data_IF_455748171061
#
_entry.id   IF_455748171061
#
_cell.length_a   1.000
_cell.length_b   1.000
_cell.length_c   1.000
_cell.angle_alpha   90.00
_cell.angle_beta   90.00
_cell.angle_gamma   90.00
#
_symmetry.space_group_name_H-M   'P 1'
#
loop_
_entity.id
_entity.type
_entity.pdbx_description
1 polymer ?
#
# COMPACT_ATOMS: atom_id res chain seq x y z
N UNK A 1 -7.54 10.58 17.17
CA UNK A 1 -6.57 10.00 16.97
C UNK A 1 -6.71 9.59 15.30
N UNK A 2 -7.89 8.98 15.23
CA UNK A 2 -8.24 8.15 14.09
C UNK A 2 -8.86 9.36 13.04
N UNK A 3 -9.18 10.66 13.56
CA UNK A 3 -10.09 11.42 12.48
C UNK A 3 -8.74 12.07 12.14
N UNK A 4 -7.45 12.35 12.59
CA UNK A 4 -6.10 12.90 12.50
C UNK A 4 -5.38 11.62 11.39
N UNK A 5 -4.98 10.88 11.45
CA UNK A 5 -4.72 9.61 10.39
C UNK A 5 -5.44 9.70 9.38
N UNK A 6 -7.20 9.64 9.47
CA UNK A 6 -7.65 9.78 8.17
C UNK A 6 -7.40 11.34 7.17
N UNK A 7 -7.19 12.42 7.72
CA UNK A 7 -7.09 13.82 7.35
C UNK A 7 -5.12 13.65 6.36
N UNK A 8 -4.49 13.01 7.40
CA UNK A 8 -3.19 12.99 7.03
C UNK A 8 -2.96 11.71 5.72
N UNK A 9 -4.05 10.83 6.19
CA UNK A 9 -3.81 10.08 4.33
C UNK A 9 -4.73 10.66 3.38
N UNK A 10 -5.37 11.53 3.59
CA UNK A 10 -6.36 11.69 2.65
C UNK A 10 -5.32 13.04 1.48
N UNK A 11 -4.72 13.89 2.45
CA UNK A 11 -3.52 14.85 2.19
C UNK A 11 -2.73 14.37 1.32
N UNK A 12 -1.79 13.08 2.14
CA UNK A 12 -0.73 12.41 1.28
C UNK A 12 -1.36 11.55 -0.01
N UNK A 13 -2.44 10.95 -0.12
CA UNK A 13 -3.05 10.30 -1.24
C UNK A 13 -3.19 11.20 -2.31
N UNK A 14 -3.67 12.72 -2.22
CA UNK A 14 -3.82 13.60 -2.91
C UNK A 14 -2.67 14.00 -3.25
N UNK A 15 -1.71 14.42 -2.50
CA UNK A 15 -0.58 14.92 -2.58
C UNK A 15 0.08 14.22 -3.64
N UNK A 16 0.27 12.79 -3.35
CA UNK A 16 0.97 11.69 -3.74
C UNK A 16 0.62 11.42 -6.05
N UNK A 17 -1.05 12.00 -6.07
CA UNK A 17 -1.51 11.67 -7.40
C UNK A 17 -1.41 12.68 -7.65
N UNK A 18 -1.62 14.17 -7.35
CA UNK A 18 -0.81 15.64 -8.27
C UNK A 18 0.59 14.75 -8.68
N UNK A 19 1.54 14.76 -7.80
CA UNK A 19 2.27 14.58 -8.19
C UNK A 19 2.96 13.49 -9.34
N UNK A 20 2.69 12.03 -9.44
CA UNK A 20 2.55 11.22 -10.58
C UNK A 20 1.51 11.42 -11.67
N UNK A 21 0.46 11.97 -11.45
CA UNK A 21 0.04 12.72 -13.08
C UNK A 21 0.58 13.18 -13.90
N UNK A 22 1.67 13.65 -13.45
CA UNK A 22 3.17 14.63 -14.24
C UNK A 22 3.25 13.98 -15.08
N UNK A 23 3.25 14.86 -16.75
CA UNK A 23 3.54 13.76 -17.82
C UNK A 23 5.00 13.20 -18.20
N UNK A 24 6.26 13.93 -17.65
CA UNK A 24 7.66 13.33 -17.59
C UNK A 24 7.43 11.99 -16.69
N UNK A 25 6.66 11.75 -15.24
CA UNK A 25 7.04 10.97 -14.77
C UNK A 25 6.63 9.92 -15.68
N UNK A 26 5.45 9.64 -15.65
CA UNK A 26 4.34 9.11 -16.74
C UNK A 26 5.19 8.10 -17.80
N UNK A 27 6.15 9.46 -18.79
CA UNK A 27 7.01 8.35 -19.75
C UNK A 27 8.21 6.97 -19.30
N UNK A 28 8.30 6.82 -18.07
CA UNK A 28 8.63 5.47 -17.35
C UNK A 28 7.76 4.76 -17.09
N UNK A 29 8.40 3.31 -16.81
CA UNK A 29 7.65 1.87 -16.23
C UNK A 29 7.22 2.26 -14.97
N UNK A 30 8.31 2.80 -14.51
CA UNK A 30 8.39 3.17 -12.83
C UNK A 30 6.90 3.82 -12.70
N UNK A 31 7.15 5.26 -12.97
CA UNK A 31 6.07 6.18 -13.16
C UNK A 31 4.71 5.99 -13.74
N UNK A 32 4.62 4.92 -14.05
CA UNK A 32 3.41 4.23 -13.95
C UNK A 32 2.87 3.26 -13.31
N UNK A 33 3.66 3.02 -12.38
CA UNK A 33 3.63 1.99 -11.40
C UNK A 33 3.01 2.94 -10.30
N UNK A 34 4.05 3.70 -9.92
CA UNK A 34 3.34 4.88 -9.08
C UNK A 34 2.42 5.54 -9.03
N UNK A 35 2.07 5.63 -10.37
CA UNK A 35 0.74 6.79 -10.70
C UNK A 35 -0.27 5.67 -9.98
N UNK A 36 -0.72 4.73 -10.78
CA UNK A 36 -1.67 3.38 -10.06
C UNK A 36 -1.47 3.02 -8.43
N UNK A 37 -0.31 3.20 -8.00
CA UNK A 37 -0.25 3.17 -6.67
C UNK A 37 -0.72 4.14 -5.92
N UNK A 38 -0.82 5.58 -6.33
CA UNK A 38 -1.55 6.93 -5.75
C UNK A 38 -2.79 6.34 -6.60
N UNK A 39 -3.29 5.98 -7.18
CA UNK A 39 -4.31 5.59 -7.00
C UNK A 39 -5.72 4.46 -6.23
N UNK A 40 -4.72 3.53 -6.29
CA UNK A 40 -5.03 2.63 -5.68
C UNK A 40 -5.28 3.04 -3.94
N UNK A 41 -3.87 3.90 -3.31
CA UNK A 41 -3.86 4.42 -2.05
C UNK A 41 -5.22 5.35 -2.09
N UNK A 42 -5.53 6.43 -2.92
CA UNK A 42 -6.63 7.14 -2.49
C UNK A 42 -7.87 6.11 -2.75
N UNK A 43 -8.14 5.11 -3.42
CA UNK A 43 -9.20 4.78 -3.45
C UNK A 43 -9.62 3.80 -2.04
N UNK A 44 -8.05 2.54 -1.22
CA UNK A 44 -8.02 2.30 -0.58
C UNK A 44 -8.34 3.55 0.96
N UNK A 45 -7.96 4.23 0.57
CA UNK A 45 -8.49 5.44 1.89
C UNK A 45 -9.43 5.77 2.24
N UNK A 46 -10.56 5.95 0.76
CA UNK A 46 -12.06 6.41 0.87
C UNK A 46 -12.52 5.15 1.65
N UNK A 47 -12.41 3.82 1.25
CA UNK A 47 -12.88 3.26 1.51
C UNK A 47 -12.72 2.52 3.11
N UNK A 48 -11.58 2.68 3.35
CA UNK A 48 -11.00 2.62 4.56
C UNK A 48 -12.35 3.97 5.66
N UNK A 49 -12.23 4.53 5.38
CA UNK A 49 -13.01 5.91 5.66
C UNK A 49 -14.32 5.35 6.01
N UNK A 50 -15.35 5.11 4.75
CA UNK A 50 -16.07 4.53 5.02
C UNK A 50 -17.07 3.25 5.30
N UNK A 51 -15.89 2.48 6.10
CA UNK A 51 -15.89 1.44 6.97
C UNK A 51 -16.19 1.79 8.06
N UNK A 52 -15.16 3.02 8.75
CA UNK A 52 -15.32 3.22 9.92
C UNK A 52 -16.14 4.44 10.12
N UNK A 53 -16.89 5.11 9.14
CA UNK A 53 -18.23 5.58 9.14
C UNK A 53 -19.71 4.59 9.64
N UNK A 54 -19.70 3.76 8.98
CA UNK A 54 -20.38 2.70 8.85
C UNK A 54 -20.14 1.74 10.31
N UNK A 55 -19.29 1.27 10.44
CA UNK A 55 -18.75 1.19 12.07
C UNK A 55 -19.42 2.26 13.79
N UNK A 56 -19.26 3.40 13.15
CA UNK A 56 -19.57 4.24 14.19
C UNK A 56 -21.21 4.53 14.19
N UNK A 57 -21.88 4.05 13.03
CA UNK A 57 -23.30 4.32 12.43
C UNK A 57 -23.91 3.40 13.53
N UNK A 58 -23.50 1.95 13.18
CA UNK A 58 -24.24 0.64 13.61
C UNK A 58 -24.14 0.70 15.52
N UNK A 59 -22.94 1.36 15.68
CA UNK A 59 -22.96 1.68 16.87
C UNK A 59 -23.77 2.14 17.80
N UNK A 60 -23.98 3.56 17.01
CA UNK A 60 -24.88 4.40 17.40
C UNK A 60 -25.92 4.24 17.42
N UNK A 61 -26.87 3.84 16.14
CA UNK A 61 -27.83 3.75 15.71
C UNK A 61 -28.64 2.59 16.19
N UNK A 62 -28.47 1.42 16.55
CA UNK A 62 -28.49 -0.20 16.66
C UNK A 62 -28.90 -0.38 15.28
N UNK A 63 -28.42 -0.02 13.69
CA UNK A 63 -28.87 -0.34 12.81
C UNK A 63 -28.97 -1.92 12.23
N UNK A 64 -30.20 -2.49 12.69
CA UNK A 64 -30.34 -3.71 12.39
C UNK A 64 -30.46 -4.20 11.04
N UNK A 65 -30.23 -3.52 9.66
CA UNK A 65 -30.49 -4.05 8.66
C UNK A 65 -29.38 -4.78 8.00
N UNK A 66 -29.68 -6.45 8.47
CA UNK A 66 -29.01 -7.07 8.27
C UNK A 66 -28.15 -7.31 6.57
N UNK A 67 -29.39 -7.44 5.49
CA UNK A 67 -28.73 -6.91 4.46
C UNK A 67 -27.49 -5.89 3.81
N UNK A 68 -27.63 -4.85 4.34
CA UNK A 68 -26.65 -3.35 4.42
C UNK A 68 -25.37 -4.64 5.08
N UNK A 69 -25.71 -4.68 6.43
CA UNK A 69 -24.30 -4.98 7.19
C UNK A 69 -23.64 -6.37 6.49
N UNK A 70 -24.00 -7.22 5.45
CA UNK A 70 -23.89 -8.15 5.17
C UNK A 70 -22.89 -7.61 3.93
N UNK A 71 -23.64 -7.08 2.98
CA UNK A 71 -22.68 -6.47 1.89
C UNK A 71 -21.77 -5.56 2.09
N UNK A 72 -21.55 -4.45 3.37
CA UNK A 72 -20.52 -3.98 3.96
C UNK A 72 -19.69 -5.10 4.14
N UNK A 73 -19.94 -6.00 5.10
CA UNK A 73 -18.87 -7.11 5.66
C UNK A 73 -18.11 -8.02 5.01
N UNK A 74 -18.43 -7.80 3.66
CA UNK A 74 -18.16 -8.98 2.41
C UNK A 74 -17.46 -7.76 1.16
N UNK A 75 -17.87 -6.38 1.23
CA UNK A 75 -17.07 -5.51 0.28
C UNK A 75 -16.35 -4.78 0.64
N UNK A 76 -16.39 -4.45 1.17
CA UNK A 76 -15.07 -3.62 2.26
C UNK A 76 -13.89 -4.24 2.40
N UNK A 77 -14.30 -5.23 3.28
CA UNK A 77 -12.72 -5.89 4.01
C UNK A 77 -11.69 -6.54 2.10
N UNK A 78 -13.18 -7.01 1.55
CA UNK A 78 -12.31 -7.52 0.50
C UNK A 78 -11.40 -6.68 -0.40
N UNK A 79 -12.08 -5.49 -0.70
CA UNK A 79 -11.65 -4.25 -1.63
C UNK A 79 -10.95 -3.76 -1.26
N UNK A 80 -10.57 -3.42 0.62
CA UNK A 80 -9.00 -2.97 1.22
C UNK A 80 -7.86 -3.63 1.16
N UNK A 81 -8.29 -5.35 1.27
CA UNK A 81 -7.63 -6.02 0.94
C UNK A 81 -6.70 -6.33 -0.64
N UNK A 82 -7.62 -6.40 -1.81
CA UNK A 82 -7.29 -5.91 -2.57
C UNK A 82 -6.11 -4.82 -2.74
N UNK A 83 -6.80 -3.36 -2.26
CA UNK A 83 -5.97 -2.17 -2.60
C UNK A 83 -4.71 -2.46 -1.63
N UNK A 84 -4.35 -2.82 -0.80
CA UNK A 84 -3.34 -3.20 0.36
C UNK A 84 -2.00 -3.69 -0.20
N UNK A 85 -2.68 -5.23 -0.78
CA UNK A 85 -1.53 -5.58 -1.45
C UNK A 85 -1.19 -5.03 -3.12
N UNK A 86 -2.23 -4.62 -4.16
CA UNK A 86 -1.71 -4.24 -5.25
C UNK A 86 -0.66 -2.57 -4.47
N UNK A 87 -0.92 -1.90 -3.64
CA UNK A 87 0.25 -1.25 -3.13
C UNK A 87 1.62 -1.74 -3.41
N UNK A 88 1.51 -2.89 -2.30
CA UNK A 88 2.93 -3.44 -1.92
C UNK A 88 3.58 -4.31 -3.16
N UNK A 89 2.41 -4.62 -3.97
CA UNK A 89 3.03 -5.58 -5.65
C UNK A 89 3.49 -4.25 -6.66
N UNK A 90 2.93 -2.91 -6.66
CA UNK A 90 2.90 -1.69 -7.38
C UNK A 90 4.49 -1.50 -6.95
N UNK A 91 4.91 -1.26 -5.72
CA UNK A 91 6.26 -0.71 -4.57
C UNK A 91 7.22 -1.56 -5.10
N UNK A 92 6.98 -2.72 -5.23
CA UNK A 92 8.18 -4.08 -5.60
C UNK A 92 8.22 -3.77 -6.95
N UNK A 93 7.44 -3.72 -8.15
CA UNK A 93 7.41 -3.53 -9.23
C UNK A 93 8.47 -2.34 -9.85
N UNK A 94 8.58 -1.27 -8.82
CA UNK A 94 8.97 0.20 -9.23
C UNK A 94 10.88 -0.39 -8.31
N UNK A 95 10.77 -1.46 -7.37
CA UNK A 95 11.87 -1.41 -7.18
C UNK A 95 12.71 -2.39 -8.10
N UNK A 96 12.34 -3.24 -8.77
CA UNK A 96 12.67 -3.80 -9.71
C UNK A 96 13.16 -3.14 -11.29
N UNK A 97 12.29 -2.44 -11.31
CA UNK A 97 12.31 -1.71 -12.87
C UNK A 97 13.80 -0.92 -12.38
N UNK A 98 13.70 0.17 -11.41
CA UNK A 98 15.10 0.51 -11.02
C UNK A 98 16.28 -0.51 -10.91
N UNK A 99 16.20 -1.52 -10.47
CA UNK A 99 16.91 -2.69 -10.42
C UNK A 99 17.56 -2.71 -11.83
N UNK A 100 16.93 -3.14 -13.14
CA UNK A 100 16.95 -3.42 -14.42
C UNK A 100 17.41 -2.15 -15.16
N UNK A 101 16.89 -0.76 -14.47
CA UNK A 101 18.10 0.24 -15.56
C UNK A 101 19.25 -0.09 -15.05
N UNK A 102 19.74 0.02 -13.72
CA UNK A 102 20.98 -0.05 -13.20
C UNK A 102 21.49 -1.12 -14.59
N UNK A 103 21.07 -2.44 -14.38
CA UNK A 103 21.87 -3.61 -14.98
C UNK A 103 21.75 -3.38 -16.71
N UNK A 104 21.11 -2.79 -17.10
CA UNK A 104 20.84 -2.88 -18.57
C UNK A 104 21.54 -1.65 -18.97
N UNK A 105 21.70 -0.26 -18.20
CA UNK A 105 22.06 0.72 -18.55
C UNK A 105 21.56 1.26 -19.99
N UNK A 106 22.53 1.57 -20.39
CA UNK A 106 22.19 2.01 -22.32
C UNK A 106 21.31 1.63 -23.30
N UNK A 107 21.29 0.62 -22.68
CA UNK A 107 20.24 -0.53 -23.28
C UNK A 107 18.73 -0.80 -23.05
N UNK A 108 18.69 -0.05 -21.89
CA UNK A 108 17.18 0.28 -21.20
C UNK A 108 16.71 1.09 -22.30
N UNK A 109 15.27 0.60 -22.93
CA UNK A 109 13.85 0.93 -23.45
C UNK A 109 12.83 1.51 -22.44
N UNK A 110 12.97 2.96 -22.30
CA UNK A 110 11.68 3.28 -21.53
C UNK A 110 10.35 2.94 -22.48
N UNK A 111 10.44 3.39 -23.16
CA UNK A 111 9.27 2.82 -24.17
C UNK A 111 8.88 1.61 -24.24
N UNK A 112 9.13 0.57 -24.33
CA UNK A 112 8.78 -0.87 -24.14
C UNK A 112 8.68 -1.04 -22.79
N UNK A 113 9.67 -0.82 -21.62
CA UNK A 113 8.90 -1.06 -20.16
C UNK A 113 7.68 -0.45 -19.93
N UNK A 114 7.37 0.93 -20.35
CA UNK A 114 6.19 1.02 -20.41
C UNK A 114 4.86 0.82 -20.58
N UNK A 115 4.78 -0.20 -21.65
CA UNK A 115 4.06 -1.12 -22.24
C UNK A 115 3.68 -2.20 -21.05
N UNK A 116 5.19 -2.35 -21.24
CA UNK A 116 4.90 -3.84 -20.04
C UNK A 116 4.59 -3.57 -18.92
N UNK A 117 4.66 -2.34 -17.97
CA UNK A 117 4.45 -2.16 -17.37
C UNK A 117 2.58 -1.74 -16.97
N UNK A 118 2.10 -1.52 -17.80
CA UNK A 118 0.47 -1.63 -18.01
C UNK A 118 0.00 -3.18 -17.95
N UNK A 119 0.56 -3.87 -18.56
CA UNK A 119 0.33 -5.10 -18.81
C UNK A 119 0.63 -6.18 -17.46
N UNK A 120 1.56 -5.39 -16.66
CA UNK A 120 1.88 -5.91 -15.16
C UNK A 120 0.67 -5.56 -14.17
N UNK A 121 0.38 -4.68 -14.40
CA UNK A 121 -0.59 -4.27 -13.32
C UNK A 121 -1.97 -4.81 -13.55
N UNK A 122 -2.39 -5.00 -14.86
CA UNK A 122 -3.34 -5.82 -15.24
C UNK A 122 -3.45 -7.26 -14.51
N UNK A 123 -2.47 -7.84 -15.19
CA UNK A 123 -2.46 -9.14 -14.58
C UNK A 123 -2.18 -9.60 -13.43
N UNK A 124 -1.60 -8.77 -12.31
CA UNK A 124 -1.40 -8.27 -10.91
C UNK A 124 -2.36 -7.59 -10.05
N UNK A 125 -3.46 -7.59 -10.73
CA UNK A 125 -5.04 -6.96 -9.96
C UNK A 125 -5.72 -8.81 -10.69
N UNK A 126 -5.85 -9.00 -11.52
CA UNK A 126 -6.13 -10.39 -11.79
C UNK A 126 -5.89 -11.32 -10.78
N UNK A 127 -4.42 -11.77 -10.87
CA UNK A 127 -3.96 -12.65 -9.68
C UNK A 127 -4.21 -12.08 -8.11
N UNK A 128 -4.24 -10.90 -7.41
CA UNK A 128 -4.42 -10.69 -6.28
C UNK A 128 -5.74 -11.15 -5.88
N UNK A 129 -7.07 -10.02 -6.96
CA UNK A 129 -8.15 -10.56 -7.02
C UNK A 129 -8.74 -12.05 -6.82
N UNK A 130 -8.08 -12.55 -7.99
CA UNK A 130 -8.32 -14.45 -7.64
C UNK A 130 -7.89 -14.86 -6.45
N UNK A 131 -6.46 -14.85 -5.75
CA UNK A 131 -6.05 -15.08 -4.93
C UNK A 131 -7.18 -14.69 -3.74
N UNK A 132 -7.42 -13.90 -3.42
CA UNK A 132 -8.47 -13.39 -2.38
C UNK A 132 -9.83 -13.74 -2.92
N UNK A 133 -10.36 -14.20 -3.28
CA UNK A 133 -11.41 -14.62 -3.83
C UNK A 133 -12.49 -15.46 -2.48
N UNK A 134 -11.91 -16.30 -2.17
CA UNK A 134 -12.14 -17.18 -0.72
C UNK A 134 -12.80 -16.67 0.19
N UNK A 135 -12.11 -15.23 0.39
CA UNK A 135 -12.57 -14.36 1.88
C UNK A 135 -13.95 -13.64 1.71
N UNK A 136 -14.20 -12.94 0.54
CA UNK A 136 -15.65 -12.65 0.23
C UNK A 136 -16.76 -13.99 0.50
N UNK A 137 -16.57 -15.17 0.07
CA UNK A 137 -17.46 -16.14 0.37
C UNK A 137 -17.22 -16.81 1.48
N UNK A 138 -16.83 -16.69 2.36
CA UNK A 138 -17.03 -17.52 3.12
C UNK A 138 -17.20 -16.30 4.75
N UNK A 139 -17.57 -15.16 4.36
CA UNK A 139 -18.16 -13.98 5.45
C UNK A 139 -19.10 -14.41 5.42
N UNK A 140 -19.37 -14.19 6.91
CA UNK A 140 -21.03 -14.59 7.35
C UNK A 140 -21.32 -13.51 8.43
N UNK A 141 -22.59 -13.22 8.58
CA UNK A 141 -23.25 -12.45 9.77
C UNK A 141 -23.55 -13.11 11.01
N UNK A 142 -23.05 -12.81 12.11
CA UNK A 142 -23.62 -14.12 13.53
C UNK A 142 -24.52 -12.75 14.14
N UNK A 143 -25.28 -13.26 15.00
CA UNK A 143 -25.88 -12.41 16.05
C UNK A 143 -25.84 -13.00 17.38
N UNK A 144 -25.23 -11.99 17.92
CA UNK A 144 -24.64 -12.40 19.49
C UNK A 144 -26.17 -11.79 20.36
N UNK A 145 -26.61 -12.91 21.05
CA UNK A 145 -28.11 -12.36 21.76
C UNK A 145 -28.95 -13.90 21.83
N UNK A 146 -29.08 -14.05 23.12
CA UNK A 146 -30.10 -15.32 23.74
C UNK A 146 -31.43 -14.46 23.02
N UNK A 147 -32.74 -15.57 22.88
CA UNK A 147 -33.68 -15.19 21.99
C UNK A 147 -34.58 -13.99 23.13
N UNK A 148 -34.20 -14.02 24.59
CA UNK A 148 -34.68 -13.15 25.83
C UNK A 148 -34.00 -11.86 26.04
N UNK A 149 -33.11 -11.48 24.99
CA UNK A 149 -32.44 -9.94 25.93
C UNK A 149 -32.19 -9.18 24.50
N UNK A 150 -32.58 -8.05 24.55
CA UNK A 150 -32.88 -7.29 23.77
C UNK A 150 -31.91 -6.40 22.86
N UNK A 151 -30.21 -6.88 23.67
CA UNK A 151 -29.36 -6.60 23.08
C UNK A 151 -28.85 -7.56 22.12
N UNK A 152 -29.51 -7.63 20.48
CA UNK A 152 -28.65 -8.22 19.39
C UNK A 152 -27.89 -7.59 18.56
N UNK A 153 -26.45 -7.57 18.97
CA UNK A 153 -25.08 -7.34 18.42
C UNK A 153 -25.02 -8.41 17.03
N UNK A 154 -25.26 -7.65 16.15
CA UNK A 154 -24.71 -8.35 14.55
C UNK A 154 -23.23 -8.54 14.34
N UNK A 155 -22.36 -9.37 14.20
CA UNK A 155 -20.71 -9.19 13.95
C UNK A 155 -20.66 -10.20 12.40
N UNK A 156 -20.10 -9.33 12.19
CA UNK A 156 -19.32 -10.10 10.75
C UNK A 156 -17.77 -10.60 11.01
N UNK A 157 -18.10 -12.13 10.66
CA UNK A 157 -17.18 -13.08 10.74
C UNK A 157 -17.03 -14.21 9.88
N UNK A 158 -15.49 -14.38 9.57
CA UNK A 158 -15.42 -15.04 8.68
C UNK A 158 -15.61 -16.67 9.46
N UNK A 159 -16.21 -17.80 8.69
CA UNK A 159 -16.13 -19.04 9.20
C UNK A 159 -15.64 -19.92 8.23
N UNK A 160 -14.05 -20.30 8.40
CA UNK A 160 -13.38 -20.86 7.76
C UNK A 160 -13.75 -22.76 7.97
N UNK A 161 -13.08 -23.45 6.89
CA UNK A 161 -12.80 -24.82 6.82
C UNK A 161 -11.45 -24.90 7.34
N UNK A 162 -11.25 -25.67 8.15
CA UNK A 162 -9.64 -25.87 8.35
C UNK A 162 -8.87 -25.97 7.13
N UNK A 163 -8.88 -26.22 6.18
CA UNK A 163 -8.17 -26.17 5.00
C UNK A 163 -8.42 -24.73 4.13
N UNK A 164 -9.27 -24.47 4.18
CA UNK A 164 -9.22 -22.88 4.14
C UNK A 164 -8.67 -21.79 4.70
N UNK A 165 -8.46 -22.15 5.88
CA UNK A 165 -8.27 -21.59 6.77
C UNK A 165 -6.15 -21.05 6.87
N UNK A 166 -5.54 -22.70 6.41
CA UNK A 166 -4.52 -22.85 6.05
C UNK A 166 -4.14 -21.69 4.81
N UNK A 167 -5.09 -22.39 3.27
CA UNK A 167 -4.82 -21.76 2.38
C UNK A 167 -5.04 -19.98 2.57
N UNK A 168 -5.93 -19.24 3.49
CA UNK A 168 -5.72 -18.17 3.80
C UNK A 168 -4.31 -17.47 4.35
N UNK A 169 -4.17 -18.09 5.16
CA UNK A 169 -3.06 -17.87 5.72
C UNK A 169 -1.58 -17.93 4.88
N UNK A 170 -1.43 -18.94 4.39
CA UNK A 170 -1.02 -19.14 3.20
C UNK A 170 -0.41 -17.97 1.99
N UNK A 171 -1.74 -17.85 1.43
CA UNK A 171 -1.87 -16.27 0.59
C UNK A 171 -1.24 -15.50 1.73
N UNK A 172 -2.18 -14.74 2.74
CA UNK A 172 -1.32 -13.33 3.60
C UNK A 172 -0.10 -13.37 3.29
N UNK A 173 0.86 -14.95 3.90
CA UNK A 173 2.33 -15.05 4.12
C UNK A 173 2.59 -14.88 2.66
N UNK A 174 2.04 -15.12 1.45
CA UNK A 174 2.67 -15.11 0.14
C UNK A 174 2.86 -13.54 -0.03
N UNK A 175 1.10 -12.82 -0.22
CA UNK A 175 1.87 -11.23 -0.31
C UNK A 175 2.46 -10.38 0.47
N UNK A 176 2.44 -11.04 1.76
CA UNK A 176 3.56 -10.08 2.04
C UNK A 176 4.94 -10.62 1.95
N UNK A 177 5.53 -11.91 2.38
CA UNK A 177 6.82 -12.17 2.54
C UNK A 177 7.59 -11.79 0.68
N UNK A 178 6.84 -11.93 -0.33
CA UNK A 178 7.60 -12.44 -1.78
C UNK A 178 7.55 -10.73 -2.23
N UNK A 179 6.52 -9.68 -2.14
CA UNK A 179 7.25 -8.26 -2.59
C UNK A 179 8.48 -8.22 -1.72
N UNK A 180 8.33 -8.14 0.00
CA UNK A 180 9.31 -8.04 0.44
C UNK A 180 10.89 -8.53 -0.17
N UNK A 181 10.83 -9.52 -0.27
CA UNK A 181 12.00 -10.37 -0.55
C UNK A 181 12.47 -9.90 -1.81
N UNK A 182 11.83 -9.58 -3.07
CA UNK A 182 11.87 -8.97 -4.07
C UNK A 182 12.62 -7.28 -3.77
N UNK A 183 11.94 -6.41 -3.61
CA UNK A 183 12.79 -5.86 -2.40
C UNK A 183 14.16 -5.11 -2.24
N UNK A 184 14.45 -6.06 -1.33
CA UNK A 184 15.85 -6.53 -0.74
C UNK A 184 16.34 -6.80 -1.62
N UNK A 185 16.10 -7.87 -2.90
CA UNK A 185 17.11 -8.34 -3.41
C UNK A 185 17.31 -6.85 -4.41
N UNK A 186 16.19 -6.09 -4.93
CA UNK A 186 16.53 -5.24 -6.14
C UNK A 186 17.04 -4.05 -5.31
N UNK A 187 17.28 -3.86 -3.76
CA UNK A 187 17.92 -2.88 -3.33
C UNK A 187 19.59 -3.01 -3.15
N UNK A 188 19.69 -4.59 -3.25
CA UNK A 188 21.32 -5.03 -3.03
C UNK A 188 21.57 -4.73 -4.01
N UNK A 189 20.92 -5.05 -5.77
CA UNK A 189 21.28 -5.18 -6.88
C UNK A 189 21.91 -3.64 -7.25
N UNK A 190 21.13 -3.07 -6.86
CA UNK A 190 21.27 -1.53 -6.85
C UNK A 190 22.33 -1.24 -6.67
N UNK A 191 22.77 -1.58 -5.09
CA UNK A 191 23.96 -1.37 -4.33
C UNK A 191 24.93 -1.69 -5.10
N UNK A 192 25.19 -2.84 -5.36
CA UNK A 192 25.99 -4.11 -5.90
C UNK A 192 26.60 -3.11 -7.55
N UNK A 193 25.39 -3.12 -8.26
CA UNK A 193 25.99 -2.81 -10.15
C UNK A 193 26.26 -1.11 -9.97
N UNK A 194 25.64 -0.31 -9.37
CA UNK A 194 26.10 0.74 -9.18
C UNK A 194 27.23 1.13 -8.85
N UNK A 195 27.75 0.47 -7.78
CA UNK A 195 29.26 0.20 -7.17
C UNK A 195 30.19 -0.30 -8.34
N UNK A 196 30.15 -0.95 -8.75
CA UNK A 196 30.94 -1.87 -10.18
C UNK A 196 31.10 -0.61 -11.36
N UNK A 197 29.93 -0.25 -11.76
CA UNK A 197 29.98 0.69 -12.44
C UNK A 197 30.98 2.32 -12.22
N UNK A 198 30.94 2.47 -10.82
CA UNK A 198 32.06 3.40 -10.31
C UNK A 198 33.01 3.16 -10.18
N UNK A 199 33.38 1.66 -9.97
CA UNK A 199 35.14 1.21 -9.69
C UNK A 199 35.28 1.08 -11.47
N UNK A 200 34.89 1.01 -12.43
CA UNK A 200 35.10 0.71 -13.66
C UNK A 200 35.57 2.49 -14.03
N UNK A 201 34.33 3.82 -13.36
CA UNK A 201 34.84 5.23 -13.86
C UNK A 201 36.35 5.50 -13.04
N UNK A 202 36.12 5.02 -11.75
CA UNK A 202 37.10 5.39 -10.62
C UNK A 202 38.21 4.19 -10.68
N UNK A 203 39.14 3.95 -11.26
CA UNK A 203 39.99 3.02 -11.51
C UNK A 203 40.85 2.57 -10.01
N UNK A 204 41.15 3.81 -9.72
CA UNK A 204 42.09 4.20 -8.57
C UNK A 204 41.64 3.65 -7.25
N UNK A 205 40.75 3.89 -7.04
CA UNK A 205 39.87 3.83 -5.60
C UNK A 205 39.73 2.30 -5.03
N UNK A 206 39.71 2.06 -3.70
CA UNK A 206 39.45 0.42 -3.59
C UNK A 206 38.04 -0.03 -3.67
N UNK A 207 37.45 -1.56 -4.38
CA UNK A 207 36.20 -1.10 -4.25
C UNK A 207 35.16 -1.21 -2.88
N UNK A 208 35.84 -1.86 -1.86
CA UNK A 208 35.38 -1.63 -0.45
C UNK A 208 35.19 -0.38 0.04
N UNK A 209 35.86 0.67 -0.54
CA UNK A 209 35.54 2.30 -0.31
C UNK A 209 34.32 2.82 -0.84
N UNK A 210 34.51 2.61 -1.88
CA UNK A 210 33.59 2.79 -2.98
C UNK A 210 31.63 2.20 -2.62
N UNK A 211 32.38 1.02 -2.29
CA UNK A 211 30.91 -0.37 -1.83
C UNK A 211 30.42 0.85 -0.31
N UNK A 212 31.24 1.01 0.45
CA UNK A 212 30.88 2.15 1.79
C UNK A 212 30.29 3.38 1.38
N UNK A 213 30.68 3.78 0.73
CA UNK A 213 30.15 5.27 0.06
C UNK A 213 28.63 4.91 -0.60
N UNK A 214 28.71 3.88 -1.38
CA UNK A 214 27.22 3.53 -2.14
C UNK A 214 26.16 2.90 -1.02
N UNK A 215 26.43 2.28 -0.36
CA UNK A 215 25.79 1.84 1.01
C UNK A 215 25.41 3.16 2.09
N UNK A 216 25.99 3.88 2.19
CA UNK A 216 25.89 5.31 2.78
C UNK A 216 24.79 5.81 2.05
N UNK A 217 24.82 6.03 0.37
CA UNK A 217 24.25 6.95 -0.09
C UNK A 217 22.79 6.00 -0.47
N UNK A 218 22.40 5.32 -0.23
CA UNK A 218 21.60 4.33 -0.63
C UNK A 218 20.95 3.31 0.63
N UNK A 219 21.26 3.70 1.48
CA UNK A 219 20.76 3.27 2.72
C UNK A 219 19.23 3.01 2.82
N UNK A 220 19.09 4.41 2.31
CA UNK A 220 16.91 4.99 2.33
C UNK A 220 16.20 3.75 1.65
N UNK A 221 16.98 2.95 0.41
CA UNK A 221 16.38 1.81 -0.37
C UNK A 221 16.40 0.70 0.05
N UNK A 222 17.35 0.43 1.44
CA UNK A 222 16.98 -0.95 2.21
C UNK A 222 16.23 -0.36 3.56
N UNK A 223 16.22 1.02 4.10
CA UNK A 223 15.13 1.35 5.24
C UNK A 223 13.72 1.34 4.80
N UNK A 224 13.33 1.89 3.47
CA UNK A 224 12.12 1.78 3.38
C UNK A 224 11.27 0.26 3.31
N UNK A 225 12.09 -0.70 2.73
CA UNK A 225 11.33 -2.30 2.40
C UNK A 225 11.57 -2.26 4.61
N UNK A 226 12.52 -2.17 5.07
CA UNK A 226 12.09 -2.75 6.82
C UNK A 226 11.03 -2.12 7.47
N UNK A 227 11.06 -0.84 6.66
CA UNK A 227 10.03 0.27 7.51
C UNK A 227 8.56 -0.21 7.29
N UNK A 228 8.27 -0.62 6.41
CA UNK A 228 7.16 -1.68 5.20
C UNK A 228 7.16 -2.73 6.00
N UNK A 229 7.36 -3.50 6.35
CA UNK A 229 7.29 -4.82 7.47
C UNK A 229 7.00 -4.24 8.76
N UNK A 230 7.90 -3.75 9.58
CA UNK A 230 7.44 -3.45 10.62
C UNK A 230 5.99 -2.61 10.94
N UNK A 231 5.65 -2.03 10.01
CA UNK A 231 4.15 -1.29 9.79
C UNK A 231 3.13 -2.55 9.48
N UNK A 232 3.76 -3.68 9.15
CA UNK A 232 2.59 -4.58 8.55
C UNK A 232 2.42 -5.98 9.63
N UNK A 233 3.84 -6.10 9.90
CA UNK A 233 3.76 -6.93 11.37
C UNK A 233 2.57 -6.42 12.08
N UNK A 234 2.27 -5.76 12.82
CA UNK A 234 0.85 -5.42 13.70
C UNK A 234 -0.34 -6.31 13.28
N UNK A 235 -0.39 -5.84 11.59
CA UNK A 235 -1.42 -6.58 10.77
C UNK A 235 -1.54 -8.06 10.88
N UNK A 236 -0.08 -9.09 10.80
CA UNK A 236 0.31 -9.95 10.76
C UNK A 236 0.14 -10.78 12.24
N UNK A 237 0.76 -10.20 13.61
CA UNK A 237 0.28 -10.24 14.81
C UNK A 237 -1.34 -10.38 14.97
N UNK A 238 -1.93 -9.46 14.20
CA UNK A 238 -3.68 -9.14 14.80
C UNK A 238 -4.36 -10.70 14.05
N UNK A 239 -3.86 -10.65 12.73
CA UNK A 239 -4.20 -11.92 11.78
C UNK A 239 -4.07 -13.25 12.70
N UNK A 240 -2.42 -13.73 12.98
CA UNK A 240 -2.37 -14.76 14.06
C UNK A 240 -2.66 -14.64 15.24
N UNK A 241 -3.14 -13.58 16.63
CA UNK A 241 -3.20 -13.75 17.97
C UNK A 241 -4.40 -13.25 18.00
N UNK A 242 -5.49 -12.88 16.77
CA UNK A 242 -6.81 -12.39 16.70
C UNK A 242 -7.61 -14.40 16.67
N UNK A 243 -6.75 -15.08 16.81
CA UNK A 243 -7.19 -16.67 17.06
C UNK A 243 -7.37 -16.84 18.52
N UNK A 244 -6.72 -15.95 19.46
CA UNK A 244 -6.07 -16.56 20.47
C UNK A 244 -7.16 -15.88 21.82
N UNK A 245 -7.01 -13.88 21.33
CA UNK A 245 -7.74 -13.42 22.13
C UNK A 245 -9.70 -13.41 22.15
N UNK A 246 -10.05 -13.93 23.20
CA UNK A 246 -11.33 -14.05 23.49
C UNK A 246 -12.14 -12.48 23.12
N UNK A 247 -12.75 -12.55 22.28
CA UNK A 247 -13.31 -10.77 21.63
C UNK A 247 -13.87 -9.75 23.03
N UNK A 248 -14.43 -10.68 24.09
CA UNK A 248 -14.96 -9.82 25.58
C UNK A 248 -13.99 -9.02 26.26
N UNK A 249 -12.48 -9.24 25.85
CA UNK A 249 -11.32 -8.74 27.00
C UNK A 249 -11.10 -8.24 26.55
N UNK A 250 -10.77 -7.53 25.74
CA UNK A 250 -10.32 -6.17 25.19
C UNK A 250 -10.71 -5.55 23.67
N UNK A 251 -11.61 -5.04 23.24
CA UNK A 251 -12.25 -4.39 22.49
C UNK A 251 -10.89 -3.40 21.46
N UNK A 252 -10.43 -2.29 22.49
CA UNK A 252 -9.57 -1.84 22.45
C UNK A 252 -8.12 -1.92 21.55
N UNK A 253 -8.04 -3.15 21.59
CA UNK A 253 -6.58 -3.38 21.38
C UNK A 253 -6.85 -4.14 19.73
N UNK A 254 -8.00 -4.64 19.25
CA UNK A 254 -8.23 -4.94 18.54
C UNK A 254 -8.40 -4.08 17.32
N UNK A 255 -9.01 -3.08 17.61
CA UNK A 255 -9.33 -1.75 17.07
C UNK A 255 -8.22 -0.85 16.38
N UNK A 256 -7.06 -0.82 17.78
CA UNK A 256 -6.30 0.15 17.81
C UNK A 256 -5.07 -0.38 16.65
N UNK A 257 -4.90 -2.01 16.80
CA UNK A 257 -4.09 -2.59 15.67
C UNK A 257 -4.71 -3.00 14.14
N UNK A 258 -6.38 -2.97 14.53
CA UNK A 258 -6.22 -2.94 13.09
C UNK A 258 -5.76 -1.24 12.28
N UNK A 259 -6.11 -0.03 13.17
CA UNK A 259 -5.73 0.92 12.54
C UNK A 259 -4.20 1.31 11.96
N UNK A 260 -3.19 0.80 13.58
CA UNK A 260 -2.02 0.64 12.77
C UNK A 260 -1.52 -0.11 11.32
N UNK A 261 -2.38 -1.18 11.21
CA UNK A 261 -2.29 -2.29 10.37
C UNK A 261 -2.58 -1.10 8.69
N UNK A 262 -3.25 0.23 8.86
CA UNK A 262 -3.39 0.93 7.67
C UNK A 262 -2.43 2.24 7.94
N UNK A 263 -1.51 2.10 8.52
CA UNK A 263 -0.17 3.17 8.54
C UNK A 263 0.95 2.94 7.35
N UNK A 264 0.54 1.93 6.84
CA UNK A 264 1.27 1.93 5.51
C UNK A 264 0.90 3.10 4.87
N UNK A 265 -0.47 3.19 4.14
CA UNK A 265 -1.02 3.98 3.36
C UNK A 265 -0.70 5.67 3.98
N UNK A 266 -0.52 6.09 5.41
CA UNK A 266 -0.06 7.07 5.69
C UNK A 266 0.98 7.49 5.27
N UNK A 267 1.87 6.86 5.11
CA UNK A 267 3.84 7.19 4.79
C UNK A 267 3.98 6.92 3.36
N UNK A 268 3.54 6.57 2.83
CA UNK A 268 3.80 6.21 1.25
C UNK A 268 4.41 7.27 0.40
N UNK A 269 3.69 8.55 0.92
CA UNK A 269 4.24 9.98 0.66
C UNK A 269 5.56 10.09 0.92
N UNK A 270 5.50 10.45 2.22
CA UNK A 270 6.62 10.23 2.69
C UNK A 270 7.82 9.95 3.02
N UNK A 271 7.77 8.21 2.33
CA UNK A 271 8.84 7.28 1.75
C UNK A 271 9.45 7.83 1.11
N UNK A 272 8.64 7.77 -0.60
CA UNK A 272 8.49 7.93 -1.63
C UNK A 272 9.30 9.03 -2.22
N UNK A 273 8.24 10.55 -2.12
CA UNK A 273 8.56 11.62 -2.62
C UNK A 273 9.73 12.49 -1.89
N UNK A 274 9.63 12.30 -0.33
CA UNK A 274 10.32 13.62 -0.01
C UNK A 274 11.60 13.12 -0.10
N UNK A 275 12.39 12.03 0.38
CA UNK A 275 13.34 11.86 0.25
C UNK A 275 14.32 11.92 -1.34
N UNK A 276 12.91 11.45 -2.37
CA UNK A 276 13.76 11.46 -4.07
C UNK A 276 13.51 12.84 -4.18
N UNK A 277 15.30 13.83 -4.33
CA UNK A 277 15.41 14.86 -5.24
C UNK A 277 14.67 15.14 -6.63
N UNK A 278 14.46 13.82 -7.12
CA UNK A 278 13.40 14.05 -8.36
C UNK A 278 12.45 14.02 -8.52
N UNK A 279 11.60 13.58 -7.52
CA UNK A 279 10.04 13.78 -7.01
C UNK A 279 9.64 14.88 -6.47
N UNK A 280 10.69 14.87 -5.43
CA UNK A 280 10.46 16.33 -5.00
C UNK A 280 10.51 17.54 -5.91
N UNK A 281 11.35 17.80 -6.73
CA UNK A 281 11.97 18.44 -7.67
C UNK A 281 10.37 18.69 -8.67
N UNK A 282 9.82 17.76 -8.75
CA UNK A 282 8.36 17.43 -9.92
C UNK A 282 7.47 17.57 -9.18
N UNK A 283 7.12 17.66 -7.98
CA UNK A 283 6.22 17.72 -6.95
C UNK A 283 5.97 19.08 -6.74
N UNK A 284 7.29 19.96 -6.80
CA UNK A 284 6.79 21.68 -5.92
C UNK A 284 6.64 22.02 -8.11
N UNK A 285 7.11 21.79 -9.09
CA UNK A 285 7.15 22.13 -10.13
C UNK A 285 4.88 21.88 -11.08
N UNK A 286 4.75 20.73 -10.14
CA UNK A 286 3.37 20.23 -10.59
C UNK A 286 2.56 21.35 -9.34
N UNK A 287 2.98 21.71 -8.47
CA UNK A 287 1.96 22.74 -7.22
C UNK A 287 2.11 24.05 -7.46
N UNK A 288 3.55 24.69 -8.86
CA UNK A 288 3.44 26.15 -9.10
C UNK A 288 2.08 26.37 -10.47
N UNK A 289 2.32 24.91 -10.76
CA UNK A 289 1.47 25.04 -12.77
C UNK A 289 0.21 24.98 -11.74
N UNK A 290 -0.88 24.63 -10.70
CA UNK A 290 -2.00 24.43 -9.99
C UNK A 290 -1.88 25.26 -8.84
N UNK A 291 -1.22 26.13 -8.20
CA UNK A 291 -1.64 27.67 -8.08
C UNK A 291 -1.60 28.97 -8.97
N UNK A 292 -0.92 28.28 -10.19
CA UNK A 292 -1.19 29.52 -11.31
C UNK A 292 -2.68 29.05 -12.17
N UNK A 293 -2.87 27.45 -12.49
CA UNK A 293 -4.16 27.58 -12.57
C UNK A 293 -5.41 27.93 -11.28
N UNK A 294 -5.50 28.29 -10.47
CA UNK A 294 -5.94 28.20 -9.55
C UNK A 294 -6.07 30.02 -9.71
N UNK A 295 -5.09 30.29 -9.60
CA UNK A 295 -4.93 32.20 -9.65
C UNK A 295 -5.37 32.38 -10.94
N UNK A 296 -5.05 32.26 -12.42
CA UNK A 296 -6.08 32.34 -13.52
C UNK A 296 -7.36 32.17 -13.04
N UNK A 297 -8.22 31.30 -13.13
CA UNK A 297 -9.31 30.80 -12.46
C UNK A 297 -10.26 32.18 -11.77
N UNK A 298 -9.83 32.47 -10.71
CA UNK A 298 -9.90 33.28 -9.53
C UNK A 298 -9.95 34.96 -10.18
N UNK A 299 -9.01 35.03 -10.87
CA UNK A 299 -8.85 35.88 -12.33
C UNK A 299 -9.65 35.92 -13.04
N UNK A 300 -10.61 35.14 -13.38
CA UNK A 300 -11.79 34.73 -14.34
C UNK A 300 -13.05 35.15 -13.83
N UNK A 301 -13.09 35.40 -12.47
CA UNK A 301 -14.45 35.39 -11.46
C UNK A 301 -14.83 36.73 -11.17
N UNK A 302 -13.62 37.63 -11.16
CA UNK A 302 -13.64 39.14 -10.96
C UNK A 302 -13.85 40.09 -12.06
#
# INVERSE_FOLDING_TARGET
MTTITIIISLINSILSLITFKDKELYKTGCGVYLFFSSIFTFFTTIILIFKFWILIITQITYTTNRSFLYFQCISLDFLLRIGLNMNEWLITCVAIERALTVIKGTRFDQKQNRRIAKYVIIILFIFITSTSIHDPINRNLLSDGDDNNDDKRIWCIVSYSDRLQIYNTFIYMFHFFVPFIFNILSAVIIIIMTTRQRTVVHSKEPYKKLLREQIKQHIHLLISPFVLISLAIPRLIIFLVGRCVDSIGNPWLLLTGYFISFFPLIITFIIFVVPSKTYTKIFKQSLTQYRQMIRSQLHFCQ
#
